data_IF_883902405313
#
_entry.id   IF_883902405313
#
_cell.length_a   1.000
_cell.length_b   1.000
_cell.length_c   1.000
_cell.angle_alpha   90.00
_cell.angle_beta   90.00
_cell.angle_gamma   90.00
#
_symmetry.space_group_name_H-M   'P 1'
#
loop_
_entity.id
_entity.type
_entity.pdbx_description
1 polymer ?
#
# COMPACT_ATOMS: atom_id res chain seq x y z
N UNK A 1 43.46 82.12 -1.53
CA UNK A 1 43.77 81.11 -2.29
C UNK A 1 43.05 80.15 -1.72
N UNK A 2 41.74 79.47 -2.86
CA UNK A 2 41.00 78.93 -2.92
C UNK A 2 40.86 77.19 -3.39
N UNK A 3 41.02 76.61 -2.71
CA UNK A 3 41.30 74.81 -3.14
C UNK A 3 39.59 74.27 -3.30
N UNK A 4 39.96 74.24 -4.82
CA UNK A 4 38.40 73.23 -4.86
C UNK A 4 38.60 71.65 -4.83
N UNK A 5 37.83 70.94 -3.73
CA UNK A 5 37.61 69.79 -4.02
C UNK A 5 36.41 69.24 -5.06
N UNK A 6 36.87 68.27 -5.82
CA UNK A 6 35.67 67.97 -6.44
C UNK A 6 35.11 66.32 -6.05
N UNK A 7 34.29 66.33 -5.44
CA UNK A 7 33.46 64.93 -4.84
C UNK A 7 33.55 64.05 -6.17
N UNK A 8 33.89 63.37 -6.63
CA UNK A 8 33.64 61.61 -7.37
C UNK A 8 32.36 60.86 -6.51
N UNK A 9 31.41 61.68 -7.13
CA UNK A 9 30.15 60.56 -6.87
C UNK A 9 30.40 59.37 -7.63
N UNK A 10 30.64 58.31 -7.01
CA UNK A 10 30.30 56.49 -7.16
C UNK A 10 29.05 56.28 -7.16
N UNK A 11 28.39 55.76 -8.04
CA UNK A 11 26.81 55.01 -8.56
C UNK A 11 26.87 53.83 -8.59
N UNK A 12 27.22 53.18 -7.04
CA UNK A 12 27.68 52.04 -7.33
C UNK A 12 25.98 51.32 -7.53
N UNK A 13 25.72 50.43 -8.95
CA UNK A 13 24.63 49.92 -9.93
C UNK A 13 24.52 48.38 -8.97
N UNK A 14 23.77 48.82 -8.04
CA UNK A 14 23.72 46.91 -7.56
C UNK A 14 22.79 46.04 -8.44
N UNK A 15 23.22 45.52 -8.66
CA UNK A 15 22.46 44.19 -9.84
C UNK A 15 22.08 43.22 -8.72
N UNK A 16 20.93 43.15 -8.32
CA UNK A 16 19.77 42.06 -7.67
C UNK A 16 19.56 40.54 -8.46
N UNK A 17 20.64 39.96 -8.39
CA UNK A 17 20.18 38.49 -9.31
C UNK A 17 19.50 37.64 -8.27
N UNK A 18 17.98 38.23 -8.92
CA UNK A 18 16.73 37.59 -8.46
C UNK A 18 16.80 35.56 -9.10
N UNK A 19 17.26 35.25 -8.15
CA UNK A 19 17.91 33.21 -8.49
C UNK A 19 16.33 32.67 -8.60
N UNK A 20 14.94 32.94 -9.28
CA UNK A 20 14.30 32.24 -9.05
C UNK A 20 14.45 30.77 -8.95
N UNK A 21 14.36 30.34 -7.44
CA UNK A 21 13.90 29.33 -7.74
C UNK A 21 12.58 28.83 -8.06
N UNK A 22 12.43 27.69 -9.47
CA UNK A 22 11.32 27.08 -10.34
C UNK A 22 11.46 25.77 -9.35
N UNK A 23 10.61 25.97 -8.33
CA UNK A 23 9.85 24.75 -7.72
C UNK A 23 9.47 23.64 -8.55
N UNK A 24 10.26 23.18 -9.39
CA UNK A 24 9.56 21.75 -9.95
C UNK A 24 8.45 21.39 -9.60
N UNK A 25 7.38 21.47 -9.73
CA UNK A 25 5.83 20.51 -9.08
C UNK A 25 6.25 19.10 -9.25
N UNK A 26 6.06 19.03 -7.57
CA UNK A 26 6.54 17.22 -7.51
C UNK A 26 5.11 16.86 -8.20
N UNK A 27 5.13 15.95 -9.23
CA UNK A 27 3.44 15.32 -9.52
C UNK A 27 3.31 14.18 -8.70
N UNK A 28 2.33 14.76 -8.06
CA UNK A 28 1.36 13.88 -6.81
C UNK A 28 1.52 13.07 -7.49
N UNK A 29 2.12 12.20 -6.55
CA UNK A 29 1.24 10.45 -7.03
C UNK A 29 -0.19 10.43 -6.87
N UNK A 30 -0.58 9.76 -8.55
CA UNK A 30 -1.63 9.32 -8.50
C UNK A 30 -2.86 8.75 -7.70
N UNK A 31 -4.08 9.34 -6.62
CA UNK A 31 -4.70 8.06 -5.89
C UNK A 31 -4.36 6.82 -6.56
N UNK A 32 -4.17 5.80 -5.40
CA UNK A 32 -4.51 4.71 -5.53
C UNK A 32 -6.27 3.99 -5.91
N UNK A 33 -5.83 3.50 -6.84
CA UNK A 33 -7.96 3.45 -7.36
C UNK A 33 -7.24 1.50 -6.99
N UNK A 34 -8.76 1.28 -6.55
CA UNK A 34 -9.24 0.06 -5.95
C UNK A 34 -9.98 -0.41 -7.12
N UNK A 35 -10.53 -1.32 -6.78
CA UNK A 35 -11.96 -2.77 -8.04
C UNK A 35 -12.98 -1.80 -7.76
N UNK A 36 -13.70 -2.05 -8.78
CA UNK A 36 -14.89 -1.46 -8.80
C UNK A 36 -15.69 -2.12 -7.78
N UNK A 37 -15.70 -3.48 -7.96
CA UNK A 37 -16.82 -4.03 -6.84
C UNK A 37 -16.18 -5.34 -6.09
N UNK A 38 -16.54 -5.59 -4.75
CA UNK A 38 -15.87 -6.61 -4.41
C UNK A 38 -17.09 -7.70 -3.27
N UNK A 39 -17.37 -8.20 -4.23
CA UNK A 39 -18.65 -9.55 -3.52
C UNK A 39 -17.82 -9.70 -2.68
N UNK A 40 -18.21 -9.46 -1.06
CA UNK A 40 -17.82 -9.98 0.02
C UNK A 40 -17.85 -11.41 0.10
N UNK A 41 -19.07 -12.46 0.33
CA UNK A 41 -19.21 -13.69 0.45
C UNK A 41 -18.06 -14.64 -0.43
N UNK A 42 -18.11 -13.99 -1.84
CA UNK A 42 -16.74 -14.51 -3.03
C UNK A 42 -15.74 -14.22 -2.50
N UNK A 43 -15.19 -13.18 -1.85
CA UNK A 43 -14.05 -12.88 -1.34
C UNK A 43 -13.64 -13.53 0.58
N UNK A 44 -14.41 -14.09 0.90
CA UNK A 44 -14.36 -14.78 2.30
C UNK A 44 -13.33 -16.29 1.85
N UNK A 45 -13.02 -17.14 3.26
CA UNK A 45 -12.37 -18.07 3.35
C UNK A 45 -10.89 -17.79 3.07
N UNK A 46 -9.95 -19.01 2.75
CA UNK A 46 -8.95 -19.28 2.44
C UNK A 46 -8.53 -17.89 1.35
N UNK A 47 -7.03 -17.55 1.63
CA UNK A 47 -5.74 -16.98 0.66
C UNK A 47 -4.64 -17.44 1.33
N UNK A 48 -3.98 -17.71 0.51
CA UNK A 48 -2.28 -18.06 0.38
C UNK A 48 -1.92 -16.87 -0.34
N UNK A 49 -0.46 -16.25 0.57
CA UNK A 49 0.23 -14.98 0.12
C UNK A 49 1.85 -15.44 -0.86
N UNK A 50 1.18 -15.02 -1.75
CA UNK A 50 2.30 -15.29 -2.96
C UNK A 50 3.07 -14.36 -3.05
N UNK A 51 3.23 -13.07 -2.61
CA UNK A 51 4.45 -12.23 -2.83
C UNK A 51 3.94 -10.72 -1.85
N UNK A 52 5.01 -10.30 -1.37
CA UNK A 52 4.68 -9.41 -0.79
C UNK A 52 5.65 -8.26 -0.77
N UNK A 53 5.47 -7.20 -0.26
CA UNK A 53 6.44 -5.53 0.61
C UNK A 53 6.88 -6.08 1.56
N UNK A 54 8.59 -6.05 1.46
CA UNK A 54 9.02 -6.56 2.95
C UNK A 54 8.54 -5.53 4.08
N UNK A 55 7.90 -6.51 5.05
CA UNK A 55 7.33 -5.43 6.31
C UNK A 55 8.01 -6.29 7.59
N UNK A 56 7.87 -5.61 8.47
CA UNK A 56 8.43 -5.82 9.95
C UNK A 56 7.69 -6.92 10.92
N UNK A 57 6.41 -7.08 10.76
CA UNK A 57 5.47 -8.35 11.29
C UNK A 57 5.47 -9.06 10.52
N UNK A 58 5.76 -9.62 9.52
CA UNK A 58 5.93 -10.77 8.86
C UNK A 58 7.16 -11.35 8.48
N UNK A 59 8.17 -10.83 9.35
CA UNK A 59 9.38 -10.96 8.99
C UNK A 59 10.05 -12.55 9.97
N UNK A 60 10.24 -13.38 9.19
CA UNK A 60 10.43 -14.89 9.73
C UNK A 60 9.41 -15.65 8.97
N UNK A 61 8.23 -15.25 8.84
CA UNK A 61 7.03 -16.12 7.92
C UNK A 61 7.24 -16.44 7.08
N UNK A 62 6.80 -17.49 7.18
CA UNK A 62 6.98 -18.75 5.88
C UNK A 62 5.41 -19.25 5.66
N UNK A 63 5.43 -19.44 4.54
CA UNK A 63 4.22 -20.24 3.81
C UNK A 63 2.82 -19.29 4.34
N UNK A 64 2.49 -18.07 4.72
CA UNK A 64 1.72 -17.23 5.48
C UNK A 64 0.39 -17.05 4.29
N UNK A 65 -0.56 -17.53 5.03
CA UNK A 65 -2.06 -17.71 4.86
C UNK A 65 -2.97 -16.63 5.53
N UNK A 66 -4.25 -16.12 4.71
CA UNK A 66 -5.10 -15.53 5.59
C UNK A 66 -6.47 -15.71 5.53
N UNK A 67 -7.33 -15.93 6.66
CA UNK A 67 -8.73 -16.78 6.27
C UNK A 67 -9.45 -15.40 6.75
N UNK A 68 -10.62 -15.20 5.65
CA UNK A 68 -11.31 -14.42 6.61
C UNK A 68 -12.93 -15.18 6.61
N UNK A 69 -13.48 -14.89 7.55
CA UNK A 69 -14.90 -15.32 8.20
C UNK A 69 -15.73 -14.19 8.61
N UNK A 70 -17.11 -14.12 7.67
CA UNK A 70 -18.06 -12.99 8.36
C UNK A 70 -18.70 -13.20 9.84
N UNK A 71 -18.62 -12.31 10.42
CA UNK A 71 -19.27 -12.59 11.79
C UNK A 71 -20.53 -12.04 11.60
N UNK A 72 -21.37 -12.44 12.78
CA UNK A 72 -23.32 -11.98 13.06
C UNK A 72 -23.29 -10.42 13.03
N UNK A 73 -21.99 -9.62 13.40
CA UNK A 73 -22.09 -8.13 14.21
C UNK A 73 -21.86 -7.58 12.37
N UNK A 74 -21.69 -8.37 11.13
CA UNK A 74 -21.58 -7.88 9.80
C UNK A 74 -20.11 -7.66 9.10
N UNK A 75 -18.79 -7.85 10.73
CA UNK A 75 -17.34 -7.54 10.43
C UNK A 75 -16.64 -9.03 10.08
N UNK A 76 -15.71 -8.81 9.29
CA UNK A 76 -14.89 -9.54 8.90
C UNK A 76 -13.85 -10.14 9.97
N UNK A 77 -13.61 -11.36 10.27
CA UNK A 77 -12.65 -11.95 11.37
C UNK A 77 -11.50 -12.00 10.26
N UNK A 78 -10.73 -11.57 10.27
CA UNK A 78 -8.91 -12.27 9.75
C UNK A 78 -8.15 -12.92 10.57
N UNK A 79 -8.08 -14.17 9.81
CA UNK A 79 -6.87 -15.07 10.45
C UNK A 79 -5.61 -15.26 9.53
N UNK A 80 -4.82 -14.66 10.09
CA UNK A 80 -3.40 -14.79 9.16
C UNK A 80 -2.38 -16.09 10.35
N UNK A 81 -2.05 -16.93 9.62
CA UNK A 81 -0.94 -17.86 9.85
C UNK A 81 0.43 -17.80 9.54
N UNK A 82 1.33 -18.42 9.51
CA UNK A 82 2.57 -18.40 9.24
C UNK A 82 3.53 -19.40 10.01
N UNK A 83 4.15 -19.91 9.49
CA UNK A 83 5.30 -20.88 10.14
C UNK A 83 6.58 -20.01 10.30
N UNK A 84 7.21 -19.96 11.49
CA UNK A 84 8.08 -18.78 11.83
C UNK A 84 9.68 -20.13 11.15
N UNK A 85 10.27 -19.20 10.66
CA UNK A 85 11.57 -19.06 10.32
C UNK A 85 12.06 -20.68 9.19
N UNK A 86 10.61 -21.35 8.67
CA UNK A 86 10.34 -22.24 7.67
C UNK A 86 9.31 -23.31 7.75
N UNK A 87 9.43 -23.91 6.98
CA UNK A 87 8.12 -24.99 6.83
C UNK A 87 7.54 -25.79 7.92
N UNK A 88 8.68 -26.22 8.69
CA UNK A 88 8.49 -26.55 9.94
C UNK A 88 8.63 -26.13 11.22
N UNK A 89 8.75 -24.94 11.32
CA UNK A 89 8.83 -23.95 12.55
C UNK A 89 7.64 -23.75 13.09
N UNK A 90 7.36 -22.97 14.02
CA UNK A 90 6.40 -22.55 14.89
C UNK A 90 5.53 -21.85 14.18
N UNK A 91 4.07 -22.47 14.69
CA UNK A 91 2.61 -21.91 13.86
C UNK A 91 3.16 -20.47 14.27
N UNK A 92 2.83 -19.51 13.94
CA UNK A 92 2.24 -18.18 14.42
C UNK A 92 1.02 -17.90 14.11
N UNK A 93 -0.06 -17.23 15.01
CA UNK A 93 -1.46 -16.50 14.71
C UNK A 93 -1.60 -15.49 14.89
N UNK A 94 -1.82 -14.83 14.01
CA UNK A 94 -2.55 -13.36 14.63
C UNK A 94 -4.12 -13.33 14.20
N UNK A 95 -4.99 -12.74 14.81
CA UNK A 95 -6.51 -12.55 15.03
C UNK A 95 -6.83 -11.22 14.94
N UNK A 96 -7.69 -10.76 14.16
CA UNK A 96 -8.00 -9.28 13.36
C UNK A 96 -9.37 -9.39 13.27
N UNK A 97 -9.99 -8.46 13.10
CA UNK A 97 -11.88 -7.84 12.37
C UNK A 97 -11.60 -6.93 11.22
N UNK A 98 -12.44 -6.73 10.23
CA UNK A 98 -12.11 -5.66 9.24
C UNK A 98 -13.60 -5.17 9.04
N UNK A 99 -13.36 -4.15 9.03
CA UNK A 99 -14.58 -3.40 8.42
C UNK A 99 -14.59 -2.81 7.42
N UNK A 100 -15.91 -2.62 6.53
CA UNK A 100 -16.07 -2.36 5.06
C UNK A 100 -16.12 -0.85 5.76
N UNK A 101 -15.04 -0.15 5.12
CA UNK A 101 -14.70 1.50 5.13
C UNK A 101 -15.14 2.19 3.77
N UNK A 102 -15.94 1.47 2.60
CA UNK A 102 -16.51 2.12 1.54
C UNK A 102 -17.44 1.19 0.48
N UNK A 103 -18.82 1.01 1.36
CA UNK A 103 -20.01 0.20 1.03
C UNK A 103 -20.45 0.55 -0.61
N UNK A 104 -19.77 1.30 -1.35
CA UNK A 104 -20.16 1.60 -2.76
C UNK A 104 -19.37 0.66 -3.27
N UNK A 105 -18.00 0.39 -3.07
CA UNK A 105 -17.22 -0.74 -3.99
C UNK A 105 -17.16 -1.71 -2.84
N UNK A 106 -17.02 -1.97 -1.79
CA UNK A 106 -16.43 -3.06 -0.87
C UNK A 106 -15.06 -3.36 -0.47
N UNK A 107 -14.34 -2.67 -1.44
CA UNK A 107 -12.96 -2.66 -2.05
C UNK A 107 -11.95 -1.92 -0.85
N UNK A 108 -12.24 -1.20 0.14
CA UNK A 108 -11.62 -0.52 1.16
C UNK A 108 -12.05 -0.90 2.52
N UNK A 109 -11.62 -1.54 3.36
CA UNK A 109 -11.08 -2.07 4.58
C UNK A 109 -10.47 -1.35 5.76
N UNK A 110 -11.21 -1.65 6.78
CA UNK A 110 -9.70 -1.04 8.01
C UNK A 110 -9.92 -2.20 9.28
N UNK A 111 -8.52 -3.24 8.82
CA UNK A 111 -8.34 -4.44 9.36
C UNK A 111 -7.99 -3.56 11.00
N UNK A 112 -8.05 -4.61 11.73
CA UNK A 112 -7.59 -4.20 13.46
C UNK A 112 -6.93 -5.67 13.56
N UNK A 113 -5.93 -5.67 14.08
CA UNK A 113 -4.94 -6.86 14.73
C UNK A 113 -5.06 -6.45 16.66
N UNK A 114 -4.48 -5.12 16.65
CA UNK A 114 -3.85 -4.03 17.81
C UNK A 114 -5.28 -3.06 18.22
N UNK A 115 -5.95 -3.28 19.36
CA UNK A 115 -6.41 -1.58 19.53
C UNK A 115 -5.83 -0.95 20.22
N UNK A 116 -5.55 0.44 19.73
CA UNK A 116 -6.61 1.06 19.15
C UNK A 116 -6.37 1.25 17.35
N UNK A 117 -5.41 0.67 17.10
CA UNK A 117 -4.76 0.76 15.33
C UNK A 117 -5.31 -0.15 14.24
N UNK A 118 -6.01 0.88 13.75
CA UNK A 118 -6.76 0.05 12.17
C UNK A 118 -5.51 0.24 11.09
N UNK A 119 -5.32 -0.27 10.21
CA UNK A 119 -4.09 -0.07 9.24
C UNK A 119 -6.01 -0.57 7.62
N UNK A 120 -5.30 0.38 6.67
CA UNK A 120 -5.97 0.33 5.87
C UNK A 120 -5.66 -0.54 4.76
N UNK A 121 -6.46 -1.38 3.91
CA UNK A 121 -6.49 -3.02 3.45
C UNK A 121 -7.32 -2.60 2.23
N UNK A 122 -6.85 -2.53 0.79
CA UNK A 122 -7.40 -1.78 -0.60
C UNK A 122 -7.40 -3.02 -1.50
N UNK A 123 -8.37 -3.39 -1.93
CA UNK A 123 -8.23 -4.12 -3.14
C UNK A 123 -8.19 -3.51 -4.20
N UNK A 124 -6.70 -3.84 -4.44
CA UNK A 124 -6.67 -2.82 -5.93
C UNK A 124 -6.68 -3.50 -7.32
N UNK A 125 -6.65 -4.91 -7.00
CA UNK A 125 -6.42 -5.77 -8.56
C UNK A 125 -7.71 -7.20 -7.81
N UNK A 126 -8.45 -7.74 -8.92
CA UNK A 126 -8.82 -8.54 -8.33
C UNK A 126 -9.50 -9.46 -9.72
N UNK A 127 -8.94 -10.77 -9.34
CA UNK A 127 -9.42 -11.89 -10.92
C UNK A 127 -11.34 -11.66 -10.78
N UNK A 128 -11.35 -11.98 -11.84
CA UNK A 128 -13.10 -12.10 -11.86
C UNK A 128 -13.63 -13.47 -11.50
N UNK A 129 -12.97 -14.31 -11.41
CA UNK A 129 -13.38 -15.67 -10.61
C UNK A 129 -12.78 -15.88 -9.31
N UNK A 130 -12.29 -14.66 -8.71
CA UNK A 130 -11.74 -14.37 -7.43
C UNK A 130 -10.92 -15.64 -6.76
N UNK A 131 -9.56 -15.61 -8.06
CA UNK A 131 -8.81 -16.66 -8.06
C UNK A 131 -7.68 -16.24 -7.54
N UNK A 132 -7.28 -14.79 -7.61
CA UNK A 132 -6.06 -14.31 -6.93
C UNK A 132 -6.53 -12.79 -6.42
N UNK A 133 -6.14 -11.82 -5.78
CA UNK A 133 -5.71 -10.09 -5.70
C UNK A 133 -4.89 -9.22 -5.11
N UNK A 134 -4.40 -8.47 -5.86
CA UNK A 134 -3.76 -7.72 -5.07
C UNK A 134 -4.42 -6.81 -4.18
N UNK A 135 -3.50 -6.52 -3.16
CA UNK A 135 -3.63 -5.44 -1.95
C UNK A 135 -3.06 -4.26 -1.21
N UNK A 136 -3.04 -3.85 -1.24
CA UNK A 136 -2.24 -2.71 -0.60
C UNK A 136 -2.95 -1.74 0.59
N UNK A 137 -2.15 -0.24 0.57
CA UNK A 137 -3.07 0.37 1.46
C UNK A 137 -2.60 1.92 0.58
N UNK A 138 -2.99 3.18 1.12
CA UNK A 138 -2.97 4.17 -0.05
C UNK A 138 -1.88 5.36 -0.18
N UNK A 139 -0.95 5.15 0.77
CA UNK A 139 0.55 5.30 0.76
C UNK A 139 1.54 3.84 0.23
N UNK A 140 0.94 2.99 -0.48
CA UNK A 140 1.68 1.97 -1.08
C UNK A 140 2.74 1.59 -0.59
N UNK A 141 2.87 1.86 0.64
CA UNK A 141 4.34 0.85 1.52
C UNK A 141 3.94 -0.46 1.83
N UNK A 142 2.69 -1.00 1.93
CA UNK A 142 2.50 -2.44 1.51
C UNK A 142 1.39 -2.91 0.58
N UNK A 143 2.18 -3.99 0.19
CA UNK A 143 1.39 -4.81 -0.37
C UNK A 143 1.72 -6.02 -0.51
N UNK A 144 0.54 -7.03 -1.13
CA UNK A 144 0.32 -8.52 -1.23
C UNK A 144 -0.32 -9.47 -2.58
N UNK A 145 0.20 -10.10 -2.87
CA UNK A 145 -0.36 -10.83 -4.26
C UNK A 145 -0.94 -11.95 -3.52
N UNK A 146 -2.15 -12.40 -3.45
CA UNK A 146 -2.85 -13.38 -2.45
C UNK A 146 -3.61 -14.38 -3.55
N UNK A 147 -3.63 -15.86 -3.42
CA UNK A 147 -4.47 -16.56 -4.54
C UNK A 147 -4.74 -17.16 -3.86
N UNK A 148 -5.67 -18.26 -4.19
CA UNK A 148 -6.78 -19.13 -3.72
C UNK A 148 -6.01 -20.49 -3.92
N UNK A 149 -4.88 -20.67 -4.58
CA UNK A 149 -4.00 -21.80 -4.54
C UNK A 149 -2.27 -21.36 -4.12
N UNK A 150 -1.59 -22.16 -3.09
CA UNK A 150 -0.62 -22.33 -2.73
C UNK A 150 0.24 -21.67 -4.45
N UNK A 151 0.31 -22.43 -5.44
CA UNK A 151 0.97 -22.26 -6.17
C UNK A 151 0.17 -21.60 -7.24
N UNK A 152 1.21 -20.48 -7.64
CA UNK A 152 0.54 -19.82 -8.95
C UNK A 152 1.50 -19.88 -10.01
N UNK A 153 0.81 -19.89 -10.88
CA UNK A 153 2.12 -19.94 -12.44
C UNK A 153 2.91 -19.16 -12.11
N UNK A 154 4.06 -18.90 -13.36
CA UNK A 154 4.77 -17.69 -13.48
C UNK A 154 4.49 -16.74 -14.16
N UNK A 155 3.36 -17.01 -15.15
CA UNK A 155 3.13 -15.63 -16.09
C UNK A 155 2.07 -15.13 -15.31
N UNK A 156 1.11 -15.78 -14.80
CA UNK A 156 0.11 -15.40 -13.72
C UNK A 156 1.05 -14.32 -12.37
N UNK A 157 1.40 -14.62 -12.27
CA UNK A 157 2.97 -13.84 -11.20
C UNK A 157 3.61 -12.44 -12.16
N UNK A 158 3.80 -12.60 -13.12
CA UNK A 158 4.65 -11.96 -14.14
C UNK A 158 3.50 -10.76 -14.52
N UNK A 159 2.08 -11.35 -14.78
CA UNK A 159 1.56 -10.15 -14.92
C UNK A 159 1.10 -9.08 -13.83
N UNK A 160 0.16 -9.88 -12.76
CA UNK A 160 0.78 -9.21 -11.82
C UNK A 160 1.27 -8.00 -10.98
N UNK A 161 2.49 -8.70 -11.16
CA UNK A 161 4.01 -7.78 -10.92
C UNK A 161 3.68 -6.36 -12.07
N UNK A 162 3.33 -6.67 -13.39
CA UNK A 162 3.14 -5.29 -14.06
C UNK A 162 1.80 -4.66 -14.07
N UNK A 163 0.99 -5.64 -13.62
CA UNK A 163 -0.41 -4.31 -13.10
C UNK A 163 -0.09 -3.47 -11.87
N UNK A 164 0.74 -3.93 -10.90
CA UNK A 164 1.55 -3.19 -9.64
C UNK A 164 2.18 -1.99 -10.40
N UNK A 165 3.20 -2.24 -11.12
CA UNK A 165 4.25 -1.40 -11.53
C UNK A 165 3.38 -0.22 -12.49
N UNK A 166 1.62 -0.37 -13.24
CA UNK A 166 1.24 0.89 -13.81
C UNK A 166 0.67 1.26 -12.79
N UNK A 167 0.30 0.82 -11.88
CA UNK A 167 -0.21 1.39 -10.48
C UNK A 167 0.56 2.26 -9.82
N UNK A 168 1.58 2.68 -9.78
CA UNK A 168 2.91 3.38 -9.06
C UNK A 168 3.54 2.66 -7.77
#
# INVERSE_FOLDING_TARGET
MTIFVKYFSYFFLTILLVSGCSSIPNKATPELQVVSYVDIERYLGKWYEIALYPNWFEKGCFGSTAYYEKLESGQIRVTNQCRMHGPEGELNEAIGNADIADNKTNAKLKVQFFWPFKGDYWIIDLDKDYQYAIVSEPDRQYLWILSRSQNMDVQTLKTLKEKIRNKG
#
